data_IF_791597607118
#
_entry.id   IF_791597607118
#
_cell.length_a   1.000
_cell.length_b   1.000
_cell.length_c   1.000
_cell.angle_alpha   90.00
_cell.angle_beta   90.00
_cell.angle_gamma   90.00
#
_symmetry.space_group_name_H-M   'P 1'
#
loop_
_entity.id
_entity.type
_entity.pdbx_description
1 polymer ?
#
# COMPACT_ATOMS: atom_id res chain seq x y z
N UNK A 1 -3.85 10.97 5.87
CA UNK A 1 -3.09 9.92 5.06
C UNK A 1 -4.33 10.42 3.76
N UNK A 2 -3.61 10.37 2.66
CA UNK A 2 -3.92 11.11 0.78
C UNK A 2 -5.05 10.16 0.24
N UNK A 3 -5.56 9.26 1.34
CA UNK A 3 -6.58 8.06 0.67
C UNK A 3 -8.03 8.86 -0.20
N UNK A 4 -8.17 9.48 0.36
CA UNK A 4 -9.62 10.80 -0.27
C UNK A 4 -9.29 10.52 -1.49
N UNK A 5 -8.07 11.99 -2.03
CA UNK A 5 -7.37 12.36 -3.35
C UNK A 5 -7.31 10.60 -4.08
N UNK A 6 -6.50 10.04 -3.42
CA UNK A 6 -6.25 8.42 -4.38
C UNK A 6 -7.85 7.92 -5.08
N UNK A 7 -8.74 7.76 -4.02
CA UNK A 7 -10.11 7.46 -4.47
C UNK A 7 -10.44 8.04 -5.20
N UNK A 8 -10.83 9.36 -5.17
CA UNK A 8 -11.55 10.64 -6.04
C UNK A 8 -10.82 10.31 -7.32
N UNK A 9 -9.24 10.27 -7.37
CA UNK A 9 -8.91 10.41 -8.88
C UNK A 9 -9.31 8.78 -9.27
N UNK A 10 -9.19 8.13 -8.69
CA UNK A 10 -10.07 6.98 -9.14
C UNK A 10 -11.85 6.71 -9.23
N UNK A 11 -12.09 7.77 -9.31
CA UNK A 11 -13.63 7.53 -9.70
C UNK A 11 -14.54 6.79 -8.53
N UNK A 12 -13.72 6.26 -7.58
CA UNK A 12 -14.58 5.13 -6.79
C UNK A 12 -15.20 5.96 -5.47
N UNK A 13 -16.48 6.09 -5.49
CA UNK A 13 -17.13 5.73 -3.78
C UNK A 13 -16.37 5.11 -2.74
N UNK A 14 -16.57 5.58 -1.26
CA UNK A 14 -15.95 4.84 -0.16
C UNK A 14 -16.40 3.07 -0.43
N UNK A 15 -17.49 2.81 -1.12
CA UNK A 15 -18.65 1.24 -1.04
C UNK A 15 -17.29 0.54 -1.81
N UNK A 16 -17.08 0.93 -3.27
CA UNK A 16 -16.62 0.85 -3.90
C UNK A 16 -14.84 0.03 -3.45
N UNK A 17 -14.23 0.68 -3.46
CA UNK A 17 -12.78 0.88 -2.74
C UNK A 17 -13.15 -0.24 -1.53
N UNK A 18 -13.89 -0.06 -0.94
CA UNK A 18 -14.14 -0.85 0.74
C UNK A 18 -14.22 -2.81 -0.21
N UNK A 19 -15.03 -2.44 -1.16
CA UNK A 19 -15.89 -4.26 -1.59
C UNK A 19 -14.22 -4.57 -2.09
N UNK A 20 -13.56 -3.48 -2.92
CA UNK A 20 -12.38 -4.02 -3.79
C UNK A 20 -11.29 -4.50 -2.78
N UNK A 21 -10.93 -3.72 -2.16
CA UNK A 21 -10.08 -3.91 -1.07
C UNK A 21 -10.18 -5.05 0.28
N UNK A 22 -11.58 -5.72 0.46
CA UNK A 22 -12.10 -6.84 0.80
C UNK A 22 -11.77 -6.40 2.32
N UNK A 23 -12.14 -4.90 3.04
CA UNK A 23 -12.30 -4.39 3.80
C UNK A 23 -13.96 -3.56 4.50
N UNK A 24 -14.20 -3.02 5.62
CA UNK A 24 -15.65 -2.72 5.57
C UNK A 24 -15.75 -1.13 5.28
N UNK A 25 -16.70 -0.69 4.34
CA UNK A 25 -16.48 0.50 4.66
C UNK A 25 -16.76 2.03 5.49
N UNK A 26 -16.56 1.46 6.83
CA UNK A 26 -15.92 2.06 7.74
C UNK A 26 -15.02 2.35 8.30
N UNK A 27 -14.22 1.09 7.73
CA UNK A 27 -12.77 1.48 7.88
C UNK A 27 -12.25 2.18 6.46
N UNK A 28 -12.68 2.72 5.62
CA UNK A 28 -12.14 3.41 4.20
C UNK A 28 -12.77 5.16 5.39
N UNK A 29 -13.63 4.92 5.62
CA UNK A 29 -14.41 6.25 6.57
C UNK A 29 -13.08 6.90 7.09
N UNK A 30 -12.80 6.13 8.30
CA UNK A 30 -11.89 6.19 9.14
C UNK A 30 -10.49 6.47 8.85
N UNK A 31 -9.81 5.89 7.72
CA UNK A 31 -8.50 6.06 7.34
C UNK A 31 -8.80 7.45 6.85
N UNK A 32 -9.64 7.77 5.85
CA UNK A 32 -9.78 9.01 5.03
C UNK A 32 -10.02 10.66 6.45
N UNK A 33 -10.62 10.02 7.40
CA UNK A 33 -10.63 10.68 8.78
C UNK A 33 -9.66 10.85 9.52
N UNK A 34 -8.74 10.10 9.01
CA UNK A 34 -7.62 9.82 10.05
C UNK A 34 -7.66 9.62 11.68
N UNK A 35 -8.56 8.93 12.04
CA UNK A 35 -9.08 7.90 12.98
C UNK A 35 -7.97 7.28 13.37
N UNK A 36 -7.63 6.65 12.67
CA UNK A 36 -6.12 5.47 13.19
C UNK A 36 -5.13 5.18 11.85
N UNK A 37 -4.41 4.89 12.19
CA UNK A 37 -3.44 4.24 10.68
C UNK A 37 -3.71 2.74 10.71
N UNK A 38 -3.61 2.17 9.44
CA UNK A 38 -3.90 1.14 8.79
C UNK A 38 -2.87 0.52 8.95
N UNK A 39 -3.12 -1.00 9.19
CA UNK A 39 -2.08 -2.41 9.45
C UNK A 39 -1.66 -2.59 8.26
N UNK A 40 -0.44 -2.99 8.11
CA UNK A 40 0.64 -3.18 6.64
C UNK A 40 -0.14 -3.71 6.17
N UNK A 41 -1.16 -5.16 6.33
CA UNK A 41 -1.91 -6.07 5.50
C UNK A 41 -3.20 -5.10 4.85
N UNK A 42 -3.94 -4.44 5.67
CA UNK A 42 -4.72 -3.23 5.18
C UNK A 42 -4.38 -2.29 4.15
N UNK A 43 -3.38 -1.51 4.32
CA UNK A 43 -2.47 -0.64 3.54
C UNK A 43 -2.00 -1.51 2.39
N UNK A 44 -1.82 -2.84 2.17
CA UNK A 44 -1.22 -3.38 1.12
C UNK A 44 -3.11 -3.84 0.22
N UNK A 45 -3.72 -3.83 0.64
CA UNK A 45 -5.08 -4.10 0.12
C UNK A 45 -5.63 -3.09 -0.61
N UNK A 46 -5.35 -2.25 -0.07
CA UNK A 46 -5.76 -0.71 -0.34
C UNK A 46 -5.04 -0.44 -1.93
N UNK A 47 -3.68 -0.34 -1.45
CA UNK A 47 -2.59 -0.17 -2.69
C UNK A 47 -2.96 -0.91 -3.50
N UNK A 48 -2.93 -1.69 -3.71
CA UNK A 48 -3.53 -3.26 -4.64
C UNK A 48 -4.85 -2.82 -5.70
N UNK A 49 -5.98 -1.95 -4.74
CA UNK A 49 -7.05 -2.03 -5.40
C UNK A 49 -7.06 -0.57 -6.26
N UNK A 50 -6.60 0.14 -5.69
CA UNK A 50 -6.17 1.68 -6.36
C UNK A 50 -5.21 1.16 -7.13
N UNK A 51 -4.20 0.58 -7.56
CA UNK A 51 -3.48 0.26 -8.32
C UNK A 51 -3.86 -0.12 -9.50
N UNK A 52 -4.55 -1.01 -9.35
CA UNK A 52 -5.60 -1.97 -10.52
C UNK A 52 -6.17 -1.07 -11.18
N UNK A 53 -6.35 0.11 -11.03
CA UNK A 53 -7.23 1.39 -11.80
C UNK A 53 -6.79 2.41 -12.13
N UNK A 54 -5.85 2.89 -11.59
CA UNK A 54 -4.81 4.47 -11.88
C UNK A 54 -3.86 3.84 -13.46
N UNK A 55 -3.51 2.81 -13.84
CA UNK A 55 -3.07 2.42 -14.95
C UNK A 55 -1.80 2.22 -14.42
N UNK A 56 -1.29 2.75 -12.50
CA UNK A 56 -0.03 2.66 -12.50
C UNK A 56 0.44 1.13 -12.06
N UNK A 57 1.50 0.56 -12.78
CA UNK A 57 2.21 -0.40 -12.46
C UNK A 57 2.77 0.12 -11.15
N UNK A 58 2.50 -0.41 -10.24
CA UNK A 58 3.25 -0.52 -9.10
C UNK A 58 4.35 -1.28 -9.03
N UNK A 59 5.61 -0.23 -9.14
CA UNK A 59 7.37 -0.90 -9.39
C UNK A 59 6.77 -1.24 -7.93
N UNK A 60 7.26 -2.52 -7.49
CA UNK A 60 7.42 -2.75 -6.62
C UNK A 60 8.62 -1.80 -5.91
N UNK A 61 8.10 -0.83 -4.67
CA UNK A 61 9.27 -0.30 -4.20
C UNK A 61 9.82 -0.94 -3.25
N UNK A 62 11.00 -1.38 -3.07
CA UNK A 62 11.85 -2.86 -2.47
C UNK A 62 11.58 -2.80 -1.40
N UNK A 63 10.60 -4.14 -1.25
CA UNK A 63 10.26 -4.67 0.14
C UNK A 63 11.78 -4.61 0.67
N UNK A 64 12.35 -3.63 1.80
CA UNK A 64 13.14 -3.77 2.92
C UNK A 64 12.33 -4.93 4.09
N UNK A 65 12.96 -5.77 4.30
CA UNK A 65 12.91 -7.40 4.78
C UNK A 65 13.60 -7.04 5.83
N UNK A 66 12.85 -6.40 7.14
CA UNK A 66 13.23 -5.59 8.17
C UNK A 66 14.09 -7.09 8.64
N UNK A 67 15.17 -7.60 8.09
CA UNK A 67 15.87 -8.79 8.73
C UNK A 67 16.56 -8.51 10.57
N UNK A 68 15.60 -9.11 11.58
CA UNK A 68 16.19 -9.03 12.56
C UNK A 68 17.66 -8.84 12.62
N UNK A 69 18.47 -7.89 12.87
CA UNK A 69 19.81 -7.83 13.50
C UNK A 69 20.27 -8.95 14.11
N UNK A 70 21.27 -9.92 14.08
CA UNK A 70 21.90 -10.77 15.19
C UNK A 70 23.53 -9.70 14.40
N UNK A 71 23.82 -8.82 14.93
CA UNK A 71 24.95 -8.67 15.87
C UNK A 71 26.10 -8.26 15.03
N UNK A 72 26.78 -8.38 13.79
CA UNK A 72 27.39 -8.24 13.12
C UNK A 72 27.65 -8.04 11.81
N UNK A 73 27.67 -6.39 11.60
CA UNK A 73 27.27 -5.45 10.73
C UNK A 73 28.84 -6.62 9.58
N UNK A 74 28.11 -6.72 7.78
CA UNK A 74 29.19 -5.90 6.39
C UNK A 74 27.91 -6.17 5.56
N UNK A 75 27.67 -5.41 4.99
CA UNK A 75 26.86 -4.73 3.94
C UNK A 75 27.75 -4.98 2.72
N UNK A 76 27.33 -6.01 1.75
CA UNK A 76 27.81 -5.96 0.49
C UNK A 76 26.94 -6.33 -0.79
N UNK A 77 26.75 -4.97 -1.41
CA UNK A 77 25.81 -4.89 -2.58
C UNK A 77 26.24 -5.19 -3.66
N UNK A 78 25.52 -6.08 -4.51
CA UNK A 78 25.81 -6.39 -6.26
C UNK A 78 24.73 -6.23 -6.92
N UNK A 79 24.24 -5.10 -7.62
CA UNK A 79 23.30 -5.58 -8.46
C UNK A 79 23.35 -6.29 -9.73
N UNK A 80 22.54 -7.48 -9.95
CA UNK A 80 22.51 -8.07 -10.81
C UNK A 80 22.01 -7.30 -11.84
N UNK A 81 22.86 -7.20 -13.29
CA UNK A 81 22.45 -6.59 -13.92
C UNK A 81 20.85 -7.75 -15.31
N UNK A 82 19.86 -6.96 -15.53
CA UNK A 82 19.11 -7.93 -16.39
C UNK A 82 19.44 -8.09 -17.74
N UNK A 83 20.04 -9.62 -17.66
CA UNK A 83 20.43 -9.94 -19.40
C UNK A 83 19.40 -9.60 -20.38
#
# INVERSE_FOLDING_TARGET
>A
MKLRQWRLCAEMTQQQLANRAKVARASIAHLENGYYPPSPTMAGRICEALGSELGMELQPHEVFEQTREDGRGRMKYQPRRRS
#
